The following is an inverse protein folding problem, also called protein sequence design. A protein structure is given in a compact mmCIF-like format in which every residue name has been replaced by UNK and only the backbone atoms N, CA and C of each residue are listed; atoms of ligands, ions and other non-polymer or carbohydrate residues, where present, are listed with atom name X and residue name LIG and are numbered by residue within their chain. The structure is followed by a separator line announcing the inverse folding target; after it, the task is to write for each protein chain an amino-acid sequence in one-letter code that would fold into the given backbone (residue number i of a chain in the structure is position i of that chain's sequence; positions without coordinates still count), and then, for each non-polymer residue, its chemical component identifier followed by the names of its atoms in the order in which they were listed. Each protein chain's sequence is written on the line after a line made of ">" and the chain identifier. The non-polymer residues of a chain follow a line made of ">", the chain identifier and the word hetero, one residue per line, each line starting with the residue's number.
data_IF_960356150720
#
_entry.id   IF_960356150720
#
_cell.length_a   1.000
_cell.length_b   1.000
_cell.length_c   1.000
_cell.angle_alpha   90.00
_cell.angle_beta   90.00
_cell.angle_gamma   90.00
#
_symmetry.space_group_name_H-M   'P 1'
#
loop_
_entity.id
_entity.type
_entity.pdbx_description
1 polymer ?
#
# COMPACT_ATOMS: atom_id res chain seq x y z
N UNK A 1 30.58 40.52 17.60
CA UNK A 1 30.64 39.30 17.68
C UNK A 1 30.06 38.20 18.07
N UNK A 2 29.79 38.25 19.47
CA UNK A 2 28.79 36.96 20.07
C UNK A 2 27.51 37.43 19.72
N UNK A 3 26.53 38.12 19.37
CA UNK A 3 25.28 38.19 19.04
C UNK A 3 25.32 37.39 17.61
N UNK A 4 26.38 36.92 16.68
CA UNK A 4 26.40 35.79 15.31
C UNK A 4 25.84 34.63 16.03
N UNK A 5 26.82 34.31 17.05
CA UNK A 5 26.87 32.49 17.66
C UNK A 5 25.40 32.46 18.46
N UNK A 6 24.70 33.25 18.60
CA UNK A 6 23.25 33.02 19.35
C UNK A 6 22.28 32.70 17.98
N UNK A 7 22.42 33.57 16.71
CA UNK A 7 21.55 33.51 16.13
C UNK A 7 21.71 31.50 15.29
N UNK A 8 23.13 31.75 15.19
CA UNK A 8 23.45 30.30 14.58
C UNK A 8 22.92 29.40 15.48
N UNK A 9 22.91 29.21 16.46
CA UNK A 9 22.22 28.49 17.69
C UNK A 9 21.18 28.33 17.64
N UNK A 10 20.25 29.56 17.63
CA UNK A 10 18.53 29.33 17.22
C UNK A 10 17.99 28.68 16.03
N UNK A 11 18.71 29.24 14.54
CA UNK A 11 18.67 28.64 13.46
C UNK A 11 18.48 27.00 13.64
N UNK A 12 20.06 26.16 14.41
CA UNK A 12 19.93 25.05 14.81
C UNK A 12 19.04 24.67 15.30
N UNK A 13 18.55 24.77 16.49
CA UNK A 13 17.67 24.21 17.77
C UNK A 13 16.54 24.31 16.40
N UNK A 14 15.67 25.33 15.87
CA UNK A 14 14.61 25.70 14.92
C UNK A 14 14.73 24.31 13.92
N UNK A 15 15.73 24.13 13.17
CA UNK A 15 15.82 23.48 12.04
C UNK A 15 15.97 21.47 12.76
N UNK A 16 16.41 21.39 14.14
CA UNK A 16 16.02 20.43 14.92
C UNK A 16 14.97 20.10 15.18
N UNK A 17 14.35 21.18 15.66
CA UNK A 17 12.45 21.01 16.19
C UNK A 17 11.64 20.42 15.11
N UNK A 18 12.03 21.31 13.82
CA UNK A 18 11.49 21.06 12.30
C UNK A 18 11.30 19.95 12.30
N UNK A 19 12.96 18.79 12.20
CA UNK A 19 13.53 17.73 11.38
C UNK A 19 12.89 16.39 12.46
N UNK A 20 12.70 16.79 13.73
CA UNK A 20 11.69 16.47 14.63
C UNK A 20 10.65 15.98 14.28
N UNK A 21 10.04 17.09 14.08
CA UNK A 21 8.36 17.34 13.73
C UNK A 21 8.04 16.23 12.52
N UNK A 22 8.89 16.23 11.37
CA UNK A 22 9.24 15.86 10.35
C UNK A 22 8.83 14.74 10.29
N UNK A 23 9.83 13.40 10.95
CA UNK A 23 10.48 12.49 11.52
C UNK A 23 9.35 11.86 11.96
N UNK A 24 8.86 12.73 13.12
CA UNK A 24 7.84 12.22 14.02
C UNK A 24 5.73 11.32 13.91
N UNK A 25 5.89 12.61 12.03
CA UNK A 25 5.12 12.30 11.47
C UNK A 25 4.28 10.44 11.46
N UNK A 26 3.30 10.29 11.73
CA UNK A 26 3.24 8.79 11.39
C UNK A 26 2.80 8.63 10.13
N UNK A 27 3.50 7.58 9.46
CA UNK A 27 3.16 6.98 8.11
C UNK A 27 1.98 7.10 7.70
N UNK A 28 1.34 6.98 6.41
CA UNK A 28 0.31 6.49 6.13
C UNK A 28 0.37 5.20 6.16
N UNK A 29 -0.65 4.08 6.62
CA UNK A 29 -1.25 3.07 7.01
C UNK A 29 -0.73 2.35 5.30
N UNK A 30 0.10 1.60 5.63
CA UNK A 30 0.31 0.79 4.45
C UNK A 30 -0.43 -0.35 4.59
N UNK A 31 -1.36 -0.11 3.42
CA UNK A 31 -2.34 -1.21 3.33
C UNK A 31 -1.53 -2.84 3.03
N UNK A 32 -0.96 -3.35 3.98
CA UNK A 32 0.01 -4.50 3.19
C UNK A 32 -0.57 -6.03 2.98
N UNK A 33 -1.89 -5.56 2.81
CA UNK A 33 -2.79 -7.34 2.04
C UNK A 33 -3.13 -6.40 1.21
N UNK A 34 -3.02 -6.94 -0.37
CA UNK A 34 -3.96 -6.69 -1.55
C UNK A 34 -5.08 -7.57 -1.36
N UNK A 35 -6.59 -6.86 -1.60
CA UNK A 35 -7.61 -7.11 -1.45
C UNK A 35 -8.25 -7.02 -2.74
N UNK A 36 -9.30 -8.55 -2.61
CA UNK A 36 -9.68 -8.90 -4.14
C UNK A 36 -10.87 -7.49 -3.92
N UNK A 37 -11.38 -7.02 -5.14
CA UNK A 37 -12.08 -5.90 -4.71
C UNK A 37 -13.00 -6.50 -6.65
N UNK A 38 -12.78 -7.34 -7.67
CA UNK A 38 -13.77 -7.80 -8.00
C UNK A 38 -13.14 -9.10 -8.67
N UNK A 39 -14.75 -10.18 -8.89
CA UNK A 39 -13.91 -11.45 -9.90
C UNK A 39 -14.42 -11.45 -11.04
N UNK A 40 -14.31 -11.85 -11.72
CA UNK A 40 -15.12 -12.78 -13.09
C UNK A 40 -14.51 -13.98 -13.27
N UNK A 41 -15.22 -15.13 -13.38
CA UNK A 41 -16.88 -14.86 -13.05
C UNK A 41 -17.43 -14.21 -11.58
N UNK A 42 -18.42 -13.86 -11.18
CA UNK A 42 -18.94 -13.16 -10.13
C UNK A 42 -18.68 -14.51 -9.16
N UNK A 43 -18.62 -13.95 -7.79
CA UNK A 43 -18.62 -14.75 -6.72
C UNK A 43 -19.95 -15.06 -6.72
N UNK A 44 -20.38 -16.91 -6.65
CA UNK A 44 -21.31 -18.14 -6.97
C UNK A 44 -22.17 -17.46 -8.09
N UNK A 45 -21.69 -16.82 -9.20
CA UNK A 45 -22.66 -17.07 -10.51
C UNK A 45 -22.69 -18.45 -11.05
N UNK A 46 -23.87 -18.74 -10.95
CA UNK A 46 -24.58 -19.32 -11.85
C UNK A 46 -23.90 -19.25 -13.30
N UNK A 47 -23.64 -19.92 -14.18
CA UNK A 47 -22.90 -19.72 -16.01
C UNK A 47 -23.88 -20.99 -16.85
N UNK A 48 -24.23 -20.29 -17.69
CA UNK A 48 -24.89 -21.36 -18.65
C UNK A 48 -24.12 -21.95 -19.59
N UNK A 49 -22.60 -21.50 -20.10
CA UNK A 49 -21.09 -21.87 -20.74
C UNK A 49 -20.18 -21.62 -19.79
N UNK A 50 -19.20 -22.65 -19.84
CA UNK A 50 -17.57 -22.35 -19.43
C UNK A 50 -17.35 -21.55 -19.60
N UNK A 51 -16.25 -20.32 -18.90
CA UNK A 51 -15.92 -19.31 -18.96
C UNK A 51 -14.48 -19.46 -19.72
N UNK A 52 -13.62 -18.52 -20.73
CA UNK A 52 -12.48 -18.83 -21.28
C UNK A 52 -11.15 -18.34 -20.26
N UNK A 53 -12.09 -17.74 -19.64
CA UNK A 53 -10.79 -17.10 -18.45
C UNK A 53 -11.54 -16.87 -17.15
N UNK A 54 -10.92 -17.20 -15.63
CA UNK A 54 -10.68 -16.09 -14.96
C UNK A 54 -10.12 -15.13 -14.58
N UNK A 55 -10.72 -13.96 -13.77
CA UNK A 55 -9.68 -12.71 -13.75
C UNK A 55 -9.92 -12.15 -12.63
N UNK A 56 -9.55 -11.89 -11.76
CA UNK A 56 -9.56 -10.97 -10.38
C UNK A 56 -8.74 -9.61 -10.32
N UNK A 57 -9.22 -8.76 -9.96
CA UNK A 57 -8.93 -7.32 -9.54
C UNK A 57 -9.01 -6.93 -8.30
N UNK A 58 -7.66 -6.74 -7.88
CA UNK A 58 -7.01 -6.48 -6.84
C UNK A 58 -6.67 -5.02 -6.77
N UNK A 59 -7.44 -4.32 -5.15
CA UNK A 59 -7.00 -2.71 -4.68
C UNK A 59 -5.73 -2.33 -5.18
N UNK A 60 -4.67 -3.38 -5.64
CA UNK A 60 -3.01 -2.65 -6.11
C UNK A 60 -2.60 -3.87 -6.85
N UNK A 61 -1.92 -3.76 -7.36
CA UNK A 61 -0.66 -4.64 -8.10
C UNK A 61 -0.15 -5.48 -7.63
N UNK A 62 -0.54 -7.09 -8.19
CA UNK A 62 0.26 -7.72 -7.34
C UNK A 62 1.59 -8.16 -8.35
N UNK A 63 2.50 -9.17 -7.55
CA UNK A 63 4.04 -9.96 -8.48
C UNK A 63 3.14 -10.73 -9.01
N UNK A 64 3.38 -11.24 -10.44
CA UNK A 64 2.61 -12.43 -11.05
C UNK A 64 3.59 -13.42 -10.71
N UNK A 65 4.70 -12.91 -10.62
CA UNK A 65 6.26 -14.44 -10.19
C UNK A 65 5.76 -14.83 -9.13
N UNK A 66 5.03 -14.45 -8.22
CA UNK A 66 5.10 -14.98 -6.65
C UNK A 66 3.42 -15.02 -6.26
N UNK A 67 2.79 -15.19 -7.25
CA UNK A 67 1.27 -15.59 -7.37
C UNK A 67 0.49 -16.60 -7.57
N UNK A 68 -0.44 -17.30 -6.83
CA UNK A 68 -0.49 -18.93 -7.50
C UNK A 68 -2.44 -18.29 -7.25
N UNK A 69 -3.20 -18.91 -8.32
CA UNK A 69 -4.56 -19.46 -9.09
C UNK A 69 -4.60 -20.91 -8.95
N UNK A 70 -5.40 -21.23 -8.09
CA UNK A 70 -6.03 -23.30 -8.55
C UNK A 70 -7.37 -22.61 -8.65
N UNK A 71 -7.89 -23.53 -9.39
CA UNK A 71 -9.44 -23.89 -10.13
C UNK A 71 -9.10 -25.46 -9.53
N UNK A 72 -10.56 -25.32 -8.93
CA UNK A 72 -11.21 -26.90 -8.46
C UNK A 72 -12.57 -27.10 -8.17
N UNK A 73 -13.22 -28.43 -8.73
CA UNK A 73 -13.95 -28.77 -8.87
C UNK A 73 -14.23 -30.06 -7.84
N UNK A 74 -15.99 -30.08 -7.46
CA UNK A 74 -16.26 -30.37 -6.13
C UNK A 74 -15.71 -32.23 -5.43
N UNK A 75 -14.82 -32.62 -6.14
CA UNK A 75 -14.55 -34.10 -5.92
C UNK A 75 -13.32 -33.92 -5.10
#
# INVERSE_FOLDING_TARGET
>A
MIASLNKRKTLRVGLFLVVALAVGMPAASALAHSMLVKAEPARRAVLTKAPNQVRLWFNEKIEGDYASLIVLDDK
#
